data_IF_017094527948
#
_entry.id   IF_017094527948
#
_cell.length_a   1.000
_cell.length_b   1.000
_cell.length_c   1.000
_cell.angle_alpha   90.00
_cell.angle_beta   90.00
_cell.angle_gamma   90.00
#
_symmetry.space_group_name_H-M   'P 1'
#
loop_
_entity.id
_entity.type
_entity.pdbx_description
1 polymer ?
#
# COMPACT_ATOMS: atom_id res chain seq x y z
N UNK A 1 19.21 -22.72 -16.55
CA UNK A 1 20.50 -22.33 -16.08
C UNK A 1 20.32 -20.26 -16.35
N UNK A 2 19.75 -19.79 -17.58
CA UNK A 2 19.41 -18.65 -17.88
C UNK A 2 17.96 -17.80 -17.48
N UNK A 3 17.23 -18.75 -16.44
CA UNK A 3 16.08 -18.03 -15.99
C UNK A 3 16.29 -17.80 -14.55
N UNK A 4 17.32 -18.83 -13.77
CA UNK A 4 16.94 -18.56 -12.09
C UNK A 4 17.95 -17.03 -12.37
N UNK A 5 18.37 -16.28 -13.16
CA UNK A 5 19.37 -15.29 -13.21
C UNK A 5 18.42 -14.26 -13.07
N UNK A 6 16.86 -14.01 -13.82
CA UNK A 6 16.01 -13.17 -13.52
C UNK A 6 15.66 -12.63 -12.72
N UNK A 7 15.02 -13.94 -11.75
CA UNK A 7 14.76 -13.88 -10.46
C UNK A 7 15.38 -13.27 -9.06
N UNK A 8 16.64 -13.15 -9.48
CA UNK A 8 17.77 -12.97 -8.12
C UNK A 8 17.22 -11.45 -7.72
N UNK A 9 16.93 -10.92 -6.50
CA UNK A 9 17.02 -9.51 -6.02
C UNK A 9 18.16 -8.28 -6.61
N UNK A 10 17.53 -7.76 -6.92
CA UNK A 10 18.43 -6.78 -7.54
C UNK A 10 19.72 -5.80 -6.85
N UNK A 11 19.76 -6.11 -5.95
CA UNK A 11 21.32 -6.03 -4.83
C UNK A 11 22.24 -7.08 -5.14
N UNK A 12 22.06 -8.26 -5.68
CA UNK A 12 23.03 -9.28 -6.49
C UNK A 12 23.87 -8.79 -7.83
N UNK A 13 23.14 -8.05 -7.99
CA UNK A 13 23.05 -7.52 -9.78
C UNK A 13 23.59 -6.42 -9.80
N UNK A 14 23.00 -5.13 -9.09
CA UNK A 14 23.31 -4.01 -8.93
C UNK A 14 24.07 -3.48 -7.69
N UNK A 15 25.59 -3.14 -7.49
CA UNK A 15 26.24 -2.99 -6.51
C UNK A 15 25.81 -1.58 -5.63
N UNK A 16 24.87 -0.79 -5.68
CA UNK A 16 23.97 0.30 -5.34
C UNK A 16 22.60 0.28 -4.62
N UNK A 17 22.26 -1.16 -4.77
CA UNK A 17 21.50 -1.77 -3.71
C UNK A 17 21.94 -2.37 -2.58
N UNK A 18 21.70 -1.96 -1.41
CA UNK A 18 22.04 -2.72 -0.22
C UNK A 18 21.31 -3.54 0.29
N UNK A 19 21.52 -4.88 1.03
CA UNK A 19 20.46 -5.74 1.55
C UNK A 19 19.93 -5.28 2.94
N UNK A 20 18.98 -5.78 3.04
CA UNK A 20 17.61 -4.55 3.81
C UNK A 20 17.28 -6.00 4.90
N UNK A 21 18.22 -6.80 5.11
CA UNK A 21 17.75 -8.09 6.23
C UNK A 21 17.37 -7.20 7.37
N UNK A 22 17.99 -6.30 7.96
CA UNK A 22 18.04 -5.91 9.44
C UNK A 22 16.07 -4.93 9.00
N UNK A 23 16.21 -4.42 8.27
CA UNK A 23 14.39 -3.59 7.92
C UNK A 23 13.52 -4.22 8.16
N UNK A 24 13.23 -5.72 7.19
CA UNK A 24 12.65 -6.76 6.91
C UNK A 24 12.39 -7.60 8.31
N UNK A 25 13.62 -7.75 9.61
CA UNK A 25 13.64 -8.32 10.78
C UNK A 25 12.84 -7.19 11.86
N UNK A 26 12.73 -5.69 11.44
CA UNK A 26 12.60 -4.70 12.57
C UNK A 26 10.68 -4.64 11.95
N UNK A 27 10.71 -4.28 10.59
CA UNK A 27 9.27 -5.15 9.85
C UNK A 27 8.30 -5.84 10.86
N UNK A 28 8.99 -7.16 10.76
CA UNK A 28 8.43 -8.66 11.22
C UNK A 28 7.73 -8.02 12.58
N UNK A 29 8.99 -7.40 13.36
CA UNK A 29 8.97 -7.05 14.73
C UNK A 29 7.56 -6.34 15.36
N UNK A 30 7.30 -5.11 13.95
CA UNK A 30 5.74 -4.14 14.42
C UNK A 30 4.72 -4.79 13.73
N UNK A 31 5.13 -5.26 13.20
CA UNK A 31 3.75 -5.75 11.76
C UNK A 31 2.55 -6.12 12.57
N UNK A 32 2.59 -6.63 13.75
CA UNK A 32 0.95 -6.79 14.12
C UNK A 32 0.77 -5.58 14.57
N UNK A 33 1.22 -4.75 15.30
CA UNK A 33 0.78 -3.22 15.70
C UNK A 33 0.68 -2.71 14.05
N UNK A 34 1.09 -2.57 13.07
CA UNK A 34 1.13 -1.82 11.54
C UNK A 34 -0.61 -2.18 11.13
N UNK A 35 -0.47 -3.87 11.19
CA UNK A 35 -1.74 -4.21 10.64
C UNK A 35 -2.67 -3.23 11.61
N UNK A 36 -3.07 -3.35 12.87
CA UNK A 36 -3.62 -2.69 14.15
C UNK A 36 -4.22 -1.36 13.29
N UNK A 37 -3.03 -0.83 13.75
CA UNK A 37 -2.68 0.80 12.94
C UNK A 37 -3.28 0.83 11.90
N UNK A 38 -2.88 0.42 10.28
CA UNK A 38 -3.35 0.42 9.37
C UNK A 38 -5.07 0.21 8.96
N UNK A 39 -5.47 -0.85 9.28
CA UNK A 39 -6.54 -1.70 9.59
C UNK A 39 -7.66 -0.45 10.29
N UNK A 40 -7.34 0.18 11.31
CA UNK A 40 -7.68 1.54 11.79
C UNK A 40 -7.93 2.90 11.16
N UNK A 41 -6.75 3.10 10.65
CA UNK A 41 -6.76 3.92 9.66
C UNK A 41 -7.58 4.34 8.12
N UNK A 42 -7.65 3.08 7.52
CA UNK A 42 -8.46 2.41 6.50
C UNK A 42 -9.67 2.57 7.02
N UNK A 43 -10.21 1.91 8.13
CA UNK A 43 -11.53 2.22 8.63
C UNK A 43 -12.25 4.11 8.41
N UNK A 44 -11.77 4.35 9.50
CA UNK A 44 -11.40 5.46 9.68
C UNK A 44 -11.56 6.43 8.27
N UNK A 45 -10.86 6.45 7.18
CA UNK A 45 -11.05 6.76 6.53
C UNK A 45 -11.78 6.99 5.07
N UNK A 46 -11.92 5.72 5.02
CA UNK A 46 -12.89 4.72 4.07
C UNK A 46 -14.18 4.99 4.42
N UNK A 47 -14.53 4.61 5.71
CA UNK A 47 -16.11 4.42 5.98
C UNK A 47 -17.10 5.87 5.71
N UNK A 48 -16.29 7.23 5.84
CA UNK A 48 -17.08 8.27 6.31
C UNK A 48 -17.34 8.60 4.50
N UNK A 49 -16.33 8.10 3.48
CA UNK A 49 -16.28 8.28 1.80
C UNK A 49 -17.43 7.24 1.47
N UNK A 50 -17.89 6.36 2.25
CA UNK A 50 -18.90 5.26 1.80
C UNK A 50 -20.11 6.22 1.96
N UNK A 51 -20.73 6.20 3.85
CA UNK A 51 -21.38 6.67 3.72
C UNK A 51 -21.99 8.14 3.40
N UNK A 52 -21.30 8.84 2.32
CA UNK A 52 -21.56 10.36 2.11
C UNK A 52 -22.00 9.75 0.25
N UNK A 53 -21.31 8.69 0.01
CA UNK A 53 -21.37 8.01 -1.43
C UNK A 53 -22.63 7.11 -1.45
N UNK A 54 -23.25 6.95 -0.57
CA UNK A 54 -24.48 5.67 -0.65
C UNK A 54 -25.82 6.34 -1.44
N UNK A 55 -25.93 5.17 -2.13
CA UNK A 55 -27.23 5.48 -2.60
C UNK A 55 -28.40 5.05 -1.90
N UNK A 56 -29.73 5.75 -2.05
CA UNK A 56 -30.64 5.65 -1.20
C UNK A 56 -31.36 4.88 -0.54
N UNK A 57 -31.03 3.24 -1.49
CA UNK A 57 -31.66 2.25 -1.42
C UNK A 57 -30.72 1.46 -0.31
N UNK A 58 -29.72 1.68 0.33
CA UNK A 58 -28.36 1.32 0.91
C UNK A 58 -28.72 1.59 2.58
N UNK A 59 -29.05 0.99 2.94
CA UNK A 59 -29.30 0.91 4.66
C UNK A 59 -28.26 0.83 5.18
N UNK A 60 -27.04 0.09 5.40
CA UNK A 60 -25.51 0.76 5.59
C UNK A 60 -24.47 0.70 4.69
N UNK A 61 -23.56 0.59 5.05
CA UNK A 61 -22.03 0.09 5.01
C UNK A 61 -21.23 -0.04 5.43
N UNK A 62 -20.26 -0.52 5.71
CA UNK A 62 -19.36 -0.49 6.74
C UNK A 62 -18.42 -1.92 6.37
N UNK A 63 -17.22 -1.62 6.97
CA UNK A 63 -16.49 -2.58 7.35
C UNK A 63 -16.40 -3.91 8.33
N UNK A 64 -16.87 -4.94 7.90
CA UNK A 64 -16.46 -6.01 9.09
C UNK A 64 -15.38 -6.78 9.72
N UNK A 65 -14.30 -6.66 8.80
CA UNK A 65 -13.26 -7.45 9.26
C UNK A 65 -12.19 -6.55 7.84
N UNK A 66 -11.08 -6.24 8.38
CA UNK A 66 -9.90 -5.55 8.04
C UNK A 66 -8.32 -6.24 8.81
N UNK A 67 -8.24 -6.82 8.15
CA UNK A 67 -6.66 -7.19 8.02
C UNK A 67 -5.95 -7.31 7.49
N UNK A 68 -4.54 -6.83 7.21
CA UNK A 68 -3.17 -6.70 6.33
C UNK A 68 -2.75 -8.28 6.54
N UNK A 69 -3.10 -9.15 7.49
CA UNK A 69 -2.90 -10.81 7.37
C UNK A 69 -1.50 -10.82 8.23
N UNK A 70 -0.98 -12.30 8.39
CA UNK A 70 0.36 -12.38 9.09
C UNK A 70 1.37 -12.35 8.34
N UNK A 71 1.43 -12.06 7.04
CA UNK A 71 2.59 -11.77 6.31
C UNK A 71 3.19 -10.40 5.97
N UNK A 72 4.10 -10.12 6.04
CA UNK A 72 4.95 -8.66 6.19
C UNK A 72 5.16 -8.13 4.68
N UNK A 73 5.25 -6.98 4.48
CA UNK A 73 6.03 -6.84 3.04
C UNK A 73 6.97 -6.84 3.34
N UNK A 74 8.06 -7.16 2.20
CA UNK A 74 9.41 -7.32 2.35
C UNK A 74 9.71 -6.44 1.31
N UNK A 75 11.07 -5.62 1.82
CA UNK A 75 11.97 -4.75 0.86
C UNK A 75 12.92 -5.60 0.40
N UNK A 76 13.08 -5.66 -0.80
CA UNK A 76 14.15 -6.34 -1.68
C UNK A 76 15.47 -5.38 -1.75
N UNK A 77 15.27 -4.04 -1.76
CA UNK A 77 16.35 -3.32 -1.74
C UNK A 77 16.52 -1.90 -1.63
N UNK A 78 17.39 -1.43 -1.22
CA UNK A 78 17.26 0.07 -0.94
C UNK A 78 18.36 1.04 -1.65
N UNK A 79 17.99 1.50 -2.25
CA UNK A 79 18.79 2.47 -2.91
C UNK A 79 18.68 4.17 -2.80
N UNK A 80 19.96 4.61 -1.77
CA UNK A 80 19.71 6.05 -1.37
C UNK A 80 20.76 6.81 -2.53
N UNK A 81 20.03 8.06 -2.59
CA UNK A 81 20.59 9.38 -3.47
C UNK A 81 20.71 10.63 -2.45
N UNK A 82 21.16 11.70 -2.90
CA UNK A 82 21.51 12.94 -1.89
C UNK A 82 22.86 12.94 -1.94
N UNK A 83 23.96 13.61 -2.62
CA UNK A 83 25.39 14.01 -1.89
C UNK A 83 25.57 15.16 -1.39
N UNK A 84 24.36 15.67 -0.85
CA UNK A 84 24.36 17.01 0.20
C UNK A 84 22.88 17.14 1.34
N UNK A 85 23.20 17.50 2.00
CA UNK A 85 22.11 17.80 2.86
C UNK A 85 21.23 18.45 2.49
N UNK A 86 20.44 18.36 1.26
CA UNK A 86 19.51 19.61 1.00
C UNK A 86 18.64 18.18 -0.21
N UNK A 87 19.16 16.90 -0.14
CA UNK A 87 18.38 16.00 -0.90
C UNK A 87 18.51 14.72 -1.18
N UNK A 88 18.18 14.42 0.53
CA UNK A 88 18.24 13.13 1.42
C UNK A 88 16.97 12.04 0.62
N UNK A 89 17.44 11.18 -0.80
CA UNK A 89 16.29 10.44 -1.13
C UNK A 89 16.50 8.64 -0.72
N UNK A 90 15.58 8.39 -0.57
CA UNK A 90 15.08 6.68 -0.36
C UNK A 90 14.74 6.00 -1.19
N UNK A 91 15.02 5.30 -2.12
CA UNK A 91 14.13 4.37 -2.95
C UNK A 91 14.20 3.05 -2.02
N UNK A 92 12.57 2.56 -1.76
CA UNK A 92 12.64 1.13 -1.19
C UNK A 92 11.96 0.06 -2.40
N UNK A 93 12.71 -0.71 -2.64
CA UNK A 93 12.08 -1.86 -3.32
C UNK A 93 11.01 -2.78 -2.60
N UNK A 94 9.67 -2.45 -2.79
CA UNK A 94 8.79 -3.45 -1.84
C UNK A 94 7.97 -4.21 -2.73
N UNK A 95 7.89 -5.90 -1.98
CA UNK A 95 6.99 -7.10 -2.43
C UNK A 95 6.15 -7.33 -1.42
N UNK A 96 5.14 -6.98 -1.49
CA UNK A 96 4.54 -7.78 -0.71
C UNK A 96 3.36 -8.96 -1.19
N UNK A 97 2.93 -10.47 -0.73
CA UNK A 97 2.38 -10.84 -1.24
C UNK A 97 1.55 -11.52 0.16
N UNK A 98 0.42 -10.84 0.85
CA UNK A 98 -0.47 -10.96 2.27
C UNK A 98 -1.40 -11.96 2.19
N UNK A 99 -1.94 -11.83 3.33
CA UNK A 99 -2.86 -12.68 3.51
C UNK A 99 -3.94 -11.56 4.36
N UNK A 100 -3.76 -10.78 3.38
CA UNK A 100 -4.94 -9.40 3.77
C UNK A 100 -6.47 -10.14 3.56
N UNK A 101 -7.32 -9.86 4.27
CA UNK A 101 -8.64 -10.27 4.50
C UNK A 101 -10.01 -9.34 4.80
N UNK A 102 -10.20 -8.47 3.89
CA UNK A 102 -10.88 -6.94 4.07
C UNK A 102 -12.41 -7.61 3.21
N UNK A 103 -13.17 -7.67 4.65
CA UNK A 103 -14.88 -8.14 4.81
C UNK A 103 -15.27 -6.31 4.42
N UNK A 104 -15.91 -5.87 3.65
CA UNK A 104 -17.07 -4.72 3.07
C UNK A 104 -18.34 -5.15 3.30
N UNK A 105 -19.13 -5.42 4.49
CA UNK A 105 -20.60 -5.64 4.14
C UNK A 105 -21.53 -3.82 3.65
N UNK A 106 -22.50 -4.38 2.87
CA UNK A 106 -23.35 -3.53 2.77
C UNK A 106 -24.80 -4.10 2.74
N UNK A 107 -26.14 -3.18 3.11
CA UNK A 107 -27.00 -3.87 3.27
C UNK A 107 -27.72 -3.14 2.17
N UNK A 108 -28.65 -3.83 1.28
CA UNK A 108 -29.43 -3.13 0.05
C UNK A 108 -31.25 -3.93 0.75
N UNK A 109 -32.13 -2.97 1.15
CA UNK A 109 -33.38 -3.46 0.85
C UNK A 109 -33.12 -4.53 1.95
N UNK A 110 -32.36 -4.92 2.97
CA UNK A 110 -32.67 -5.86 4.11
C UNK A 110 -31.52 -7.28 3.89
N UNK A 111 -31.00 -6.93 2.34
CA UNK A 111 -29.90 -7.80 2.27
C UNK A 111 -28.84 -7.78 2.46
N UNK A 112 -27.89 -8.49 3.20
CA UNK A 112 -26.57 -8.04 3.31
C UNK A 112 -25.33 -9.15 2.26
N UNK A 113 -24.72 -7.83 1.65
CA UNK A 113 -23.91 -8.31 0.38
C UNK A 113 -22.52 -7.87 1.15
N UNK A 114 -21.64 -8.93 1.60
CA UNK A 114 -20.70 -9.06 1.94
C UNK A 114 -19.85 -9.06 0.56
N UNK A 115 -18.76 -7.92 0.62
CA UNK A 115 -17.72 -8.14 -0.87
C UNK A 115 -16.10 -8.26 -0.05
N UNK A 116 -15.34 -9.22 -0.36
CA UNK A 116 -14.21 -9.82 0.08
C UNK A 116 -12.96 -9.23 -0.53
N UNK A 117 -12.11 -8.74 0.30
CA UNK A 117 -10.95 -8.93 -1.01
C UNK A 117 -10.03 -9.40 -0.28
N UNK A 118 -9.47 -10.09 -0.95
CA UNK A 118 -8.24 -11.13 -0.52
C UNK A 118 -6.72 -11.23 -1.65
N UNK A 119 -6.03 -12.08 -1.35
CA UNK A 119 -4.77 -12.53 -2.52
C UNK A 119 -3.99 -11.23 -2.86
N UNK A 120 -4.50 -10.36 -1.71
CA UNK A 120 -3.14 -9.03 -2.51
C UNK A 120 -1.76 -9.16 -2.55
N UNK A 121 -1.04 -8.54 -4.13
CA UNK A 121 0.20 -9.26 -4.34
C UNK A 121 0.45 -7.68 -4.76
N UNK A 122 1.31 -6.82 -4.56
CA UNK A 122 1.94 -5.75 -4.56
C UNK A 122 3.63 -5.88 -4.91
N UNK A 123 3.98 -4.95 -5.95
CA UNK A 123 5.16 -5.03 -6.31
C UNK A 123 5.16 -3.35 -6.57
N UNK A 124 6.32 -2.61 -6.25
CA UNK A 124 6.33 -1.32 -6.20
C UNK A 124 7.84 -1.15 -5.70
N UNK A 125 7.71 0.54 -6.10
CA UNK A 125 9.27 0.47 -5.85
C UNK A 125 8.61 2.31 -5.41
N UNK A 126 9.03 1.92 -3.85
CA UNK A 126 8.72 3.66 -2.87
C UNK A 126 10.00 4.43 -3.10
N UNK A 127 9.64 5.79 -3.38
CA UNK A 127 10.84 6.76 -3.00
C UNK A 127 9.68 7.51 -1.80
N UNK A 128 10.45 7.78 -0.69
CA UNK A 128 11.03 8.78 0.48
C UNK A 128 11.52 9.69 0.20
N UNK A 129 11.46 11.18 0.33
CA UNK A 129 12.06 12.34 0.07
C UNK A 129 12.09 12.91 1.26
N UNK A 130 13.28 13.48 2.11
CA UNK A 130 13.26 13.71 3.19
C UNK A 130 13.59 15.43 3.05
N UNK A 131 12.54 15.65 3.54
CA UNK A 131 12.22 17.58 2.83
C UNK A 131 11.01 18.58 3.89
N UNK A 132 11.67 19.65 4.56
CA UNK A 132 13.31 19.88 4.86
C UNK A 132 14.18 19.36 5.60
N UNK A 133 15.32 19.36 5.51
CA UNK A 133 16.62 18.93 6.69
C UNK A 133 16.39 19.43 7.38
N UNK A 134 16.35 19.72 8.74
CA UNK A 134 16.73 21.03 10.20
C UNK A 134 17.72 20.66 10.80
N UNK A 135 18.12 21.74 11.41
CA UNK A 135 18.95 21.56 12.63
C UNK A 135 18.52 20.92 13.83
N UNK A 136 17.31 21.34 13.64
CA UNK A 136 16.52 20.35 14.96
C UNK A 136 16.19 18.95 15.46
N UNK A 137 16.71 18.55 15.93
CA UNK A 137 16.62 17.26 16.66
C UNK A 137 14.93 16.65 15.92
N UNK A 138 14.35 15.65 15.09
CA UNK A 138 14.88 14.28 14.39
C UNK A 138 15.92 14.84 13.45
N UNK A 139 16.68 16.23 13.14
CA UNK A 139 16.67 16.57 11.84
C UNK A 139 16.14 16.66 10.51
N UNK A 140 14.67 15.99 10.69
CA UNK A 140 13.89 15.97 9.55
C UNK A 140 12.21 16.71 10.09
N UNK A 141 12.08 18.14 8.84
CA UNK A 141 10.85 18.12 8.95
C UNK A 141 9.66 17.46 8.82
N UNK A 142 9.77 16.69 7.35
CA UNK A 142 8.88 15.93 6.68
C UNK A 142 9.23 14.56 6.17
N UNK A 143 8.68 13.83 5.84
CA UNK A 143 8.93 12.20 5.19
C UNK A 143 7.57 12.99 4.01
N UNK A 144 8.23 13.22 2.90
CA UNK A 144 7.15 13.07 1.42
C UNK A 144 7.84 11.52 0.37
N UNK A 145 6.25 10.94 0.63
CA UNK A 145 6.29 9.28 0.01
C UNK A 145 5.68 9.04 -1.44
N UNK A 146 5.79 8.59 -2.18
CA UNK A 146 5.56 8.68 -3.43
C UNK A 146 6.09 7.24 -4.07
N UNK A 147 5.17 6.96 -5.29
CA UNK A 147 5.23 5.96 -5.67
C UNK A 147 6.30 6.27 -6.77
N UNK A 148 7.62 5.31 -7.34
CA UNK A 148 8.13 5.80 -8.74
C UNK A 148 8.17 5.71 -9.88
N UNK A 149 7.18 4.88 -10.11
CA UNK A 149 6.00 4.49 -11.73
C UNK A 149 5.20 4.19 -11.17
N UNK A 150 4.36 3.39 -11.85
CA UNK A 150 2.99 2.54 -11.82
C UNK A 150 3.61 1.19 -11.09
N UNK A 151 2.68 1.17 -10.63
CA UNK A 151 3.22 -0.44 -10.01
C UNK A 151 3.02 -1.77 -10.75
N UNK A 152 4.70 -2.16 -10.34
CA UNK A 152 5.22 -3.39 -11.16
C UNK A 152 4.32 -4.46 -11.21
N UNK A 153 3.50 -4.86 -9.65
CA UNK A 153 2.44 -5.50 -9.90
C UNK A 153 1.07 -5.12 -8.81
N UNK A 154 0.14 -5.26 -9.46
CA UNK A 154 -0.69 -5.23 -8.17
C UNK A 154 -1.94 -6.42 -8.20
N UNK A 155 -1.89 -7.22 -8.22
CA UNK A 155 -3.21 -8.46 -8.34
C UNK A 155 -3.76 -8.20 -7.06
N UNK A 156 -5.26 -8.79 -7.18
CA UNK A 156 -5.74 -8.89 -6.11
C UNK A 156 -7.21 -9.54 -5.95
N UNK A 157 -7.67 -10.73 -5.65
CA UNK A 157 -9.15 -11.02 -5.38
C UNK A 157 -10.48 -10.36 -4.97
N UNK A 158 -11.31 -10.08 -5.37
CA UNK A 158 -12.92 -10.04 -5.07
C UNK A 158 -13.85 -10.41 -5.21
N UNK A 159 -14.55 -10.78 -4.01
CA UNK A 159 -15.81 -12.27 -3.95
C UNK A 159 -16.71 -11.98 -3.55
N UNK A 160 -17.80 -12.41 -3.45
CA UNK A 160 -18.97 -12.62 -2.43
C UNK A 160 -18.93 -13.77 -2.07
N UNK A 161 -18.75 -13.69 -0.56
CA UNK A 161 -18.94 -15.45 0.10
C UNK A 161 -20.54 -15.59 -0.32
N UNK A 162 -21.05 -17.19 -0.28
CA UNK A 162 -19.39 -17.96 -0.30
C UNK A 162 -18.73 -18.51 -1.66
N UNK A 163 -19.07 -17.42 -2.84
CA UNK A 163 -17.98 -18.27 -4.04
C UNK A 163 -18.29 -17.45 -5.43
N UNK A 164 -18.70 -15.98 -5.87
CA UNK A 164 -19.11 -15.34 -6.39
C UNK A 164 -18.03 -14.51 -6.65
N UNK A 165 -17.29 -14.97 -7.42
CA UNK A 165 -16.29 -13.92 -7.89
C UNK A 165 -16.26 -12.91 -8.97
N UNK A 166 -16.26 -11.71 -8.28
CA UNK A 166 -16.38 -9.93 -8.96
C UNK A 166 -15.35 -9.98 -9.94
N UNK A 167 -14.24 -10.71 -10.12
CA UNK A 167 -12.87 -10.19 -10.80
C UNK A 167 -13.20 -11.31 -12.18
N UNK A 168 -14.12 -12.15 -12.62
CA UNK A 168 -14.76 -12.73 -13.38
C UNK A 168 -16.05 -12.07 -14.29
N UNK A 169 -16.49 -10.56 -13.77
CA UNK A 169 -17.41 -10.73 -14.33
C UNK A 169 -16.68 -9.26 -15.03
N UNK A 170 -17.45 -9.33 -16.78
CA UNK A 170 -16.76 -8.39 -17.91
C UNK A 170 -17.60 -7.29 -17.04
N UNK A 171 -16.54 -5.78 -16.81
CA UNK A 171 -17.10 -4.49 -16.28
C UNK A 171 -16.56 -3.83 -14.97
N UNK A 172 -16.53 -5.16 -13.78
CA UNK A 172 -15.89 -5.37 -12.46
C UNK A 172 -14.64 -5.39 -12.83
N UNK A 173 -13.74 -5.68 -13.59
CA UNK A 173 -12.53 -6.01 -13.76
C UNK A 173 -12.07 -4.31 -14.39
N UNK A 174 -12.74 -3.70 -15.13
CA UNK A 174 -12.55 -2.35 -15.64
C UNK A 174 -12.69 -1.41 -14.54
N UNK A 175 -13.55 -1.56 -14.19
CA UNK A 175 -13.84 -0.50 -13.13
C UNK A 175 -13.18 -0.52 -11.88
N UNK A 176 -12.63 -1.63 -11.53
CA UNK A 176 -11.61 -1.56 -10.47
C UNK A 176 -10.52 -1.23 -10.86
N UNK A 177 -9.97 -1.65 -12.17
CA UNK A 177 -8.89 -1.20 -12.85
C UNK A 177 -9.07 0.22 -13.30
N UNK A 178 -10.29 1.04 -13.24
CA UNK A 178 -9.89 2.33 -13.37
C UNK A 178 -9.67 2.95 -12.57
N UNK A 179 -10.65 2.55 -10.94
CA UNK A 179 -10.65 3.25 -9.60
C UNK A 179 -9.07 3.19 -9.09
N UNK A 180 -8.55 1.75 -9.17
CA UNK A 180 -7.00 1.61 -8.78
C UNK A 180 -5.78 2.64 -9.65
N UNK A 181 -6.04 2.75 -10.69
CA UNK A 181 -5.25 3.53 -11.81
C UNK A 181 -5.31 5.08 -11.08
N UNK A 182 -6.72 5.66 -11.00
CA UNK A 182 -7.04 7.00 -10.65
C UNK A 182 -6.30 7.02 -9.01
N UNK A 183 -6.60 6.30 -8.13
CA UNK A 183 -5.50 6.77 -6.55
C UNK A 183 -4.23 6.44 -7.03
N UNK A 184 -3.70 5.51 -7.48
CA UNK A 184 -2.38 5.49 -8.16
C UNK A 184 -1.59 6.81 -8.54
N UNK A 185 -2.21 6.97 -9.78
CA UNK A 185 -1.76 8.42 -10.09
C UNK A 185 -1.76 9.50 -9.11
N UNK A 186 -2.33 9.48 -8.14
CA UNK A 186 -2.25 10.51 -7.23
C UNK A 186 -1.37 10.59 -6.52
N UNK A 187 -0.39 9.32 -6.27
CA UNK A 187 0.62 8.91 -5.34
C UNK A 187 1.70 8.85 -6.21
N UNK A 188 1.65 8.18 -7.76
CA UNK A 188 3.23 8.12 -8.00
C UNK A 188 3.23 9.55 -8.38
N UNK A 189 4.96 9.19 -8.54
CA UNK A 189 5.59 10.98 -8.60
C UNK A 189 5.15 11.89 -10.29
N UNK A 190 5.11 12.91 -10.18
CA UNK A 190 5.79 13.46 -9.07
C UNK A 190 4.86 13.99 -7.60
N UNK A 191 3.66 13.70 -7.81
CA UNK A 191 2.56 13.24 -6.62
C UNK A 191 3.41 12.87 -5.80
N UNK A 192 3.30 13.48 -4.54
CA UNK A 192 3.59 12.86 -3.11
C UNK A 192 2.95 13.29 -2.05
N UNK A 193 2.51 12.48 -1.07
CA UNK A 193 1.94 12.37 0.33
C UNK A 193 3.22 12.63 1.27
N UNK A 194 3.14 14.07 2.07
CA UNK A 194 3.60 14.61 2.69
C UNK A 194 3.48 14.10 4.00
N UNK A 195 4.33 13.37 4.73
CA UNK A 195 3.78 13.36 6.38
C UNK A 195 5.08 14.00 7.30
N UNK A 196 4.25 15.29 8.18
CA UNK A 196 5.25 16.56 8.68
C UNK A 196 5.61 15.01 10.18
N UNK A 197 6.87 15.33 10.60
CA UNK A 197 7.37 15.18 11.67
C UNK A 197 7.40 15.94 12.20
N UNK A 198 7.94 17.38 12.27
CA UNK A 198 7.54 18.58 13.32
C UNK A 198 6.59 19.12 12.70
N UNK A 199 5.61 19.67 13.99
CA UNK A 199 4.36 20.20 13.75
C UNK A 199 4.47 21.81 13.26
N UNK A 200 5.80 22.29 12.60
CA UNK A 200 5.95 23.57 12.32
C UNK A 200 7.76 23.83 11.64
N UNK A 201 7.47 23.78 10.28
CA UNK A 201 8.35 24.06 9.64
C UNK A 201 7.94 25.05 8.54
#
# INVERSE_FOLDING_TARGET
MKVALQHLPKWTKQPDHSRTAWLNKSIDCFWPGLDTAASQCIRDSVEPMLRTMMPSFVNWIGFEKITLGPTPLVVGGAKTHGSNSEDAMLELEIAWTSGVDVILSAYVFGVRIPIRLHDVQLKTTVRLDFNPLVDELPCLGAVDVSLLDELALLDFGLTIPPGIDLMALPGVQQLVKHVVRGSLKTMTYPEKMSCPIMTNS
#
